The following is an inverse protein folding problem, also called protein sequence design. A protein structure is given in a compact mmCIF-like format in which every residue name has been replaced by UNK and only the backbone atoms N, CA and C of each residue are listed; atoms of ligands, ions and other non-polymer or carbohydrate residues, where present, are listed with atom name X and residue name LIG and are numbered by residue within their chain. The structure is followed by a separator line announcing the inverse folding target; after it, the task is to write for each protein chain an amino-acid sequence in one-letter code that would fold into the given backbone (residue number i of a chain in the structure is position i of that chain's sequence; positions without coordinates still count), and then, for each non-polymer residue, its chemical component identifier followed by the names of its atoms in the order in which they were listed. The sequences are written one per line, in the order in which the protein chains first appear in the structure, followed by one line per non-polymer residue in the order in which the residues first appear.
data_IF_371340758716
#
_entry.id   IF_371340758716
#
_cell.length_a   1.000
_cell.length_b   1.000
_cell.length_c   1.000
_cell.angle_alpha   90.00
_cell.angle_beta   90.00
_cell.angle_gamma   90.00
#
_symmetry.space_group_name_H-M   'P 1'
#
loop_
_entity.id
_entity.type
_entity.pdbx_description
1 polymer ?
#
# COMPACT_ATOMS: atom_id res chain seq x y z
N UNK A 1 -1.59 -8.48 12.35
CA UNK A 1 -2.74 -8.92 12.70
C UNK A 1 -3.45 -8.74 11.55
N UNK A 2 -4.03 -7.25 10.45
CA UNK A 2 -4.48 -7.23 9.62
C UNK A 2 -4.81 -8.36 8.42
N UNK A 3 -4.20 -8.89 8.49
CA UNK A 3 -4.22 -10.40 7.28
C UNK A 3 -5.04 -11.20 8.20
N UNK A 4 -4.61 -11.49 9.39
CA UNK A 4 -5.06 -12.11 10.26
C UNK A 4 -6.86 -11.96 10.03
N UNK A 5 -6.99 -10.90 10.23
CA UNK A 5 -8.35 -10.15 10.72
C UNK A 5 -9.05 -10.16 9.25
N UNK A 6 -8.30 -10.88 8.07
CA UNK A 6 -8.97 -11.16 6.75
C UNK A 6 -9.16 -9.58 5.94
N UNK A 7 -8.17 -9.06 6.41
CA UNK A 7 -8.09 -7.36 5.28
C UNK A 7 -7.02 -7.84 4.04
N UNK A 8 -7.98 -7.31 3.02
CA UNK A 8 -6.78 -7.23 2.14
C UNK A 8 -5.85 -6.38 1.96
N UNK A 9 -4.45 -6.88 1.86
CA UNK A 9 -3.43 -5.79 1.61
C UNK A 9 -2.51 -5.74 0.55
N UNK A 10 -2.37 -4.79 -0.05
CA UNK A 10 -2.09 -4.83 -1.55
C UNK A 10 -0.56 -3.67 -0.96
N UNK A 11 0.24 -3.61 -1.49
CA UNK A 11 2.07 -3.16 -1.41
C UNK A 11 2.05 -2.75 -3.32
N UNK A 12 2.28 -1.43 -3.39
CA UNK A 12 2.10 -1.14 -4.89
C UNK A 12 3.41 -1.14 -5.02
N UNK A 13 4.12 -1.47 -6.36
CA UNK A 13 5.47 -1.62 -7.19
C UNK A 13 5.81 -0.62 -8.22
N UNK A 14 6.27 0.57 -7.90
CA UNK A 14 6.77 1.21 -9.21
C UNK A 14 7.50 0.33 -10.14
N UNK A 15 8.20 -0.97 -10.10
CA UNK A 15 8.30 -1.50 -11.25
C UNK A 15 6.96 -2.38 -12.05
N UNK A 16 6.38 -3.38 -11.43
CA UNK A 16 5.28 -3.54 -11.86
C UNK A 16 4.10 -2.28 -12.54
N UNK A 17 4.46 -1.80 -11.95
CA UNK A 17 3.35 -0.45 -12.44
C UNK A 17 3.72 0.13 -13.63
N UNK A 18 5.68 -0.24 -14.13
CA UNK A 18 5.89 0.47 -15.26
C UNK A 18 6.06 -0.70 -16.39
N UNK A 19 6.21 -1.83 -15.99
CA UNK A 19 6.20 -2.98 -16.36
C UNK A 19 4.98 -3.34 -17.26
N UNK A 20 3.65 -2.80 -16.79
CA UNK A 20 2.29 -3.24 -16.82
C UNK A 20 1.66 -2.32 -18.03
N UNK A 21 3.11 -1.14 -18.41
CA UNK A 21 2.12 -0.30 -19.56
C UNK A 21 1.14 1.15 -18.55
N UNK A 22 0.93 0.86 -17.79
CA UNK A 22 -0.51 1.52 -17.06
C UNK A 22 -0.06 2.63 -16.62
N UNK A 23 1.20 2.78 -16.47
CA UNK A 23 1.81 4.29 -15.21
C UNK A 23 1.18 5.53 -15.47
N UNK A 24 0.38 5.46 -16.86
CA UNK A 24 -0.04 7.38 -16.75
C UNK A 24 -0.67 7.88 -15.87
N UNK A 25 -1.50 7.35 -14.68
CA UNK A 25 -2.44 7.41 -14.15
C UNK A 25 -1.46 8.15 -12.78
N UNK A 26 -0.03 8.13 -12.74
CA UNK A 26 0.77 8.23 -11.53
C UNK A 26 1.75 9.25 -11.84
N UNK A 27 1.94 9.64 -13.28
CA UNK A 27 2.76 10.32 -13.37
C UNK A 27 4.42 9.51 -14.08
N UNK A 28 5.23 10.38 -14.09
CA UNK A 28 6.91 9.74 -14.48
C UNK A 28 7.46 10.14 -13.15
N UNK A 29 6.67 10.16 -11.75
CA UNK A 29 7.68 10.28 -10.88
C UNK A 29 7.79 8.88 -10.14
N UNK A 30 8.87 8.66 -9.75
CA UNK A 30 9.06 7.44 -8.92
C UNK A 30 9.47 8.35 -7.75
N UNK A 31 8.05 8.71 -7.42
CA UNK A 31 7.47 9.37 -5.99
C UNK A 31 6.86 8.18 -5.45
N UNK A 32 7.04 8.01 -3.97
CA UNK A 32 6.26 7.17 -3.27
C UNK A 32 4.76 7.83 -3.22
N UNK A 33 4.17 6.56 -3.39
CA UNK A 33 2.43 7.22 -2.98
C UNK A 33 2.07 7.67 -1.58
N UNK A 34 1.88 8.83 -1.50
CA UNK A 34 1.72 9.79 -0.25
C UNK A 34 -0.36 10.17 -0.03
N UNK A 35 -0.81 9.54 -0.47
CA UNK A 35 -1.99 9.29 -0.43
C UNK A 35 -2.71 9.03 0.86
N UNK A 36 -3.45 9.88 1.72
CA UNK A 36 -4.38 8.87 2.59
C UNK A 36 -5.93 9.26 2.07
N UNK A 37 -6.45 8.34 1.43
CA UNK A 37 -8.02 8.17 1.40
C UNK A 37 -8.80 7.40 1.59
N UNK A 38 -9.71 7.01 1.87
CA UNK A 38 -10.65 5.75 1.62
C UNK A 38 -11.90 5.95 1.67
N UNK A 39 -12.54 5.43 1.25
CA UNK A 39 -13.78 5.30 0.36
C UNK A 39 -14.52 4.05 1.45
N UNK A 40 -15.87 4.35 1.51
CA UNK A 40 -17.11 3.68 2.31
C UNK A 40 -17.87 3.51 1.42
N UNK A 41 -18.53 2.60 1.81
CA UNK A 41 -19.99 1.95 1.06
C UNK A 41 -20.44 2.67 -0.37
N UNK A 42 -19.50 3.00 -1.32
CA UNK A 42 -18.66 3.47 -2.92
C UNK A 42 -19.47 4.59 -2.64
N UNK A 43 -19.83 5.95 -1.13
CA UNK A 43 -20.71 6.76 -1.18
C UNK A 43 -19.97 7.52 -0.71
N UNK A 44 -19.21 7.67 0.52
CA UNK A 44 -18.35 8.57 1.28
C UNK A 44 -16.86 8.61 0.83
N UNK A 45 -16.17 9.60 1.08
CA UNK A 45 -14.81 9.66 0.87
C UNK A 45 -14.00 10.64 1.39
N UNK A 46 -13.70 10.38 2.29
CA UNK A 46 -12.01 10.54 3.28
C UNK A 46 -10.53 11.00 2.42
N UNK A 47 -10.21 12.16 2.15
CA UNK A 47 -8.99 12.45 1.73
C UNK A 47 -8.06 13.76 2.79
N UNK A 48 -6.89 13.24 3.09
CA UNK A 48 -6.66 13.41 4.20
C UNK A 48 -5.06 13.57 4.17
N UNK A 49 -4.40 14.48 5.77
CA UNK A 49 -3.21 14.09 6.46
C UNK A 49 -3.31 12.90 7.13
N UNK A 50 -4.66 12.61 7.32
CA UNK A 50 -3.95 11.04 8.88
C UNK A 50 -3.64 10.17 8.23
N UNK A 51 -2.75 8.98 8.46
CA UNK A 51 -2.12 8.04 8.23
C UNK A 51 -2.87 6.99 9.00
N UNK A 52 -2.96 5.60 8.94
CA UNK A 52 -3.28 4.96 9.78
C UNK A 52 -2.28 3.66 10.33
N UNK A 53 -1.66 5.06 11.67
CA UNK A 53 -0.70 4.28 12.36
C UNK A 53 -1.23 5.30 13.77
N UNK A 54 -0.58 4.69 15.25
CA UNK A 54 -0.65 5.05 16.20
C UNK A 54 -0.63 6.96 16.35
N UNK A 55 0.61 7.32 15.96
CA UNK A 55 0.93 8.59 15.85
C UNK A 55 0.04 9.53 15.48
N UNK A 56 -0.80 9.21 14.43
CA UNK A 56 -1.37 10.14 13.68
C UNK A 56 -2.90 10.31 14.25
N UNK A 57 -2.73 8.81 14.88
CA UNK A 57 -4.21 8.86 15.98
C UNK A 57 -3.94 9.44 17.29
N UNK A 58 -2.98 9.51 17.67
CA UNK A 58 -2.85 9.99 19.11
C UNK A 58 -1.90 11.34 19.40
N UNK A 59 -0.94 11.78 18.10
CA UNK A 59 -0.10 12.48 18.37
C UNK A 59 -0.15 14.18 17.30
N UNK A 60 -0.20 13.39 16.14
CA UNK A 60 -0.25 14.78 15.08
C UNK A 60 -1.35 15.48 15.41
N UNK A 61 -1.36 16.35 14.88
CA UNK A 61 -2.74 17.34 14.13
C UNK A 61 -2.68 17.13 12.71
N UNK A 62 -3.57 16.48 12.63
CA UNK A 62 -4.09 16.20 11.33
C UNK A 62 -5.92 16.64 10.64
N UNK A 63 -5.58 17.00 9.34
CA UNK A 63 -6.65 17.33 8.79
C UNK A 63 -6.87 16.64 7.57
N UNK A 64 -8.82 16.21 7.18
CA UNK A 64 -9.18 16.00 6.06
C UNK A 64 -10.75 16.29 5.90
N UNK A 65 -10.99 16.11 4.98
CA UNK A 65 -12.14 16.30 4.78
C UNK A 65 -13.24 14.94 4.25
N UNK A 66 -14.23 15.29 4.64
CA UNK A 66 -15.47 13.89 4.37
C UNK A 66 -15.93 14.30 3.26
N UNK A 67 -16.22 13.31 2.24
CA UNK A 67 -16.98 14.00 1.04
C UNK A 67 -17.70 13.30 0.70
N UNK A 68 -19.51 13.35 0.90
CA UNK A 68 -20.93 12.74 0.81
C UNK A 68 -20.81 12.68 -0.88
N UNK A 69 -20.16 11.95 -1.63
CA UNK A 69 -20.60 11.63 -3.06
C UNK A 69 -20.05 10.51 -3.73
N UNK A 70 -20.97 9.72 -3.98
CA UNK A 70 -20.94 8.70 -4.84
C UNK A 70 -19.73 8.57 -5.81
N UNK A 71 -20.10 9.70 -6.66
CA UNK A 71 -19.14 9.63 -7.89
C UNK A 71 -17.76 9.68 -7.43
N UNK A 72 -17.42 10.46 -6.23
CA UNK A 72 -15.73 10.41 -6.13
C UNK A 72 -15.60 9.35 -5.63
N UNK A 73 -16.43 8.94 -4.43
CA UNK A 73 -16.07 7.70 -4.26
C UNK A 73 -15.96 6.49 -4.79
N UNK A 74 -16.24 6.18 -5.93
CA UNK A 74 -16.20 5.40 -7.03
C UNK A 74 -14.92 5.44 -8.26
N UNK A 75 -14.88 6.69 -8.42
CA UNK A 75 -13.80 7.38 -8.98
C UNK A 75 -12.40 6.80 -8.09
N UNK A 76 -12.11 7.26 -6.99
CA UNK A 76 -10.99 6.55 -6.33
C UNK A 76 -11.11 5.41 -6.21
N UNK A 77 -11.83 4.28 -5.90
CA UNK A 77 -11.99 3.13 -5.31
C UNK A 77 -11.68 2.36 -7.25
N UNK A 78 -12.61 3.15 -8.40
CA UNK A 78 -11.81 3.03 -9.28
C UNK A 78 -10.44 2.80 -9.68
N UNK A 79 -9.62 3.85 -9.45
CA UNK A 79 -8.29 4.00 -9.19
C UNK A 79 -7.44 2.95 -8.37
N UNK A 80 -8.06 2.57 -7.23
CA UNK A 80 -7.24 1.74 -6.13
C UNK A 80 -7.93 0.43 -6.89
N UNK A 81 -8.77 -0.35 -7.47
CA UNK A 81 -8.77 -1.03 -8.42
C UNK A 81 -7.97 -1.50 -9.45
N UNK A 82 -7.68 -0.25 -10.49
CA UNK A 82 -6.66 -0.19 -10.96
C UNK A 82 -5.57 -0.72 -10.98
N UNK A 83 -4.67 -0.03 -9.95
CA UNK A 83 -3.12 -0.04 -9.09
C UNK A 83 -3.55 -1.80 -8.46
N UNK A 84 -4.41 -2.23 -7.97
CA UNK A 84 -3.94 -3.42 -7.04
C UNK A 84 -3.88 -4.22 -8.33
N UNK A 85 -4.67 -4.22 -9.25
CA UNK A 85 -4.94 -4.95 -10.53
C UNK A 85 -3.63 -5.57 -11.90
N UNK A 86 -2.58 -4.24 -11.26
CA UNK A 86 -1.64 -4.59 -12.46
C UNK A 86 -0.28 -3.75 -12.11
N UNK A 87 -0.39 -3.40 -10.87
CA UNK A 87 0.93 -2.72 -10.72
C UNK A 87 1.19 -2.35 -8.86
N UNK A 88 0.60 -4.07 -8.17
CA UNK A 88 0.53 -3.85 -6.54
C UNK A 88 0.80 -5.90 -6.43
N UNK A 89 1.80 -5.89 -5.32
CA UNK A 89 1.57 -7.55 -4.79
C UNK A 89 0.23 -7.15 -3.65
N UNK A 90 -0.01 -8.69 -3.65
CA UNK A 90 -1.15 -8.65 -2.68
C UNK A 90 -0.69 -9.48 -1.57
N UNK A 91 -0.80 -9.17 -0.78
CA UNK A 91 -0.31 -9.79 0.92
C UNK A 91 -0.93 -11.11 1.07
N UNK A 92 0.08 -11.97 1.67
CA UNK A 92 -1.01 -13.32 2.21
C UNK A 92 -0.43 -13.49 3.22
N UNK A 93 -0.69 -14.15 4.36
CA UNK A 93 0.02 -15.31 5.37
C UNK A 93 0.24 -16.58 4.12
N UNK A 94 1.18 -16.91 4.68
CA UNK A 94 1.94 -18.41 4.15
C UNK A 94 1.26 -19.27 4.87
N UNK A 95 0.90 -20.95 4.26
CA UNK A 95 -0.76 -21.32 4.54
C UNK A 95 0.15 -22.46 5.76
N UNK A 96 1.80 -22.13 6.27
CA UNK A 96 2.64 -23.05 6.89
C UNK A 96 2.61 -22.46 8.50
N UNK A 97 2.59 -20.72 8.40
CA UNK A 97 3.32 -19.96 8.98
C UNK A 97 2.75 -18.66 9.20
N UNK A 98 3.08 -17.78 9.80
CA UNK A 98 2.95 -16.35 10.02
C UNK A 98 3.51 -15.18 8.98
N UNK A 99 4.42 -16.09 8.32
CA UNK A 99 5.49 -15.25 7.18
C UNK A 99 4.57 -14.47 6.40
N UNK A 100 4.69 -13.48 5.68
CA UNK A 100 4.02 -12.45 4.75
C UNK A 100 4.39 -13.08 3.72
N UNK A 101 3.81 -13.09 2.74
CA UNK A 101 3.84 -13.45 1.16
C UNK A 101 3.84 -12.71 0.38
N UNK A 102 4.57 -11.97 -0.48
CA UNK A 102 3.47 -11.16 -1.83
C UNK A 102 3.65 -11.81 -2.88
N UNK A 103 2.65 -12.08 -3.26
CA UNK A 103 1.68 -12.66 -4.61
C UNK A 103 1.35 -11.58 -5.50
N UNK A 104 2.18 -11.29 -6.79
CA UNK A 104 1.97 -10.78 -7.88
C UNK A 104 1.18 -11.58 -9.20
N UNK A 105 -0.03 -11.39 -9.74
CA UNK A 105 -0.28 -12.04 -10.55
C UNK A 105 -0.54 -11.56 -11.76
N UNK A 106 -0.11 -11.87 -12.51
CA UNK A 106 0.42 -11.29 -14.28
C UNK A 106 -1.12 -10.97 -15.42
N UNK A 107 -0.93 -11.04 -16.40
CA UNK A 107 -2.07 -10.81 -17.09
C UNK A 107 -2.99 -11.68 -17.41
N UNK A 108 -2.67 -12.89 -17.25
CA UNK A 108 -2.86 -14.01 -17.65
C UNK A 108 -3.72 -15.27 -16.38
N UNK A 109 -3.24 -14.31 -15.39
CA UNK A 109 -3.96 -14.40 -13.94
C UNK A 109 -3.05 -16.05 -13.32
N UNK A 110 -1.55 -16.17 -13.55
CA UNK A 110 -0.92 -17.19 -12.82
C UNK A 110 -0.27 -15.78 -12.16
N UNK A 111 -0.08 -17.03 -10.32
CA UNK A 111 0.43 -16.26 -9.57
C UNK A 111 2.13 -16.94 -9.35
N UNK A 112 2.54 -15.51 -9.12
CA UNK A 112 3.98 -16.18 -8.86
C UNK A 112 4.17 -15.32 -7.10
N UNK A 113 4.83 -16.10 -6.48
CA UNK A 113 4.81 -15.86 -5.00
C UNK A 113 6.44 -15.48 -4.33
N UNK A 114 6.18 -14.51 -3.67
CA UNK A 114 7.73 -14.39 -3.20
C UNK A 114 7.62 -14.00 -1.45
N UNK A 115 8.91 -14.51 -1.17
CA UNK A 115 8.90 -15.06 0.16
C UNK A 115 9.28 -13.57 0.98
N UNK A 116 10.15 -12.64 0.08
CA UNK A 116 10.98 -11.68 0.35
C UNK A 116 10.32 -10.57 -0.40
N UNK A 117 10.10 -9.16 0.49
CA UNK A 117 10.01 -8.12 -0.66
C UNK A 117 10.80 -7.93 -1.88
N UNK A 118 9.75 -8.17 -2.75
CA UNK A 118 10.74 -7.96 -4.37
C UNK A 118 11.44 -6.61 -4.29
N UNK A 119 10.59 -5.67 -3.67
CA UNK A 119 10.91 -4.46 -4.26
C UNK A 119 12.18 -3.68 -3.28
N UNK A 120 12.56 -4.70 -2.41
CA UNK A 120 14.01 -4.11 -1.81
C UNK A 120 15.01 -3.97 -2.14
N UNK A 121 16.11 -2.78 -1.65
CA UNK A 121 17.22 -2.85 -1.80
C UNK A 121 18.03 -3.55 -0.87
N UNK A 122 18.68 -3.99 -1.13
CA UNK A 122 19.51 -4.76 -0.28
C UNK A 122 20.60 -3.94 0.60
N UNK A 123 20.95 -3.19 0.22
CA UNK A 123 21.49 -1.95 0.99
C UNK A 123 21.01 -1.25 1.92
N UNK A 124 19.68 -0.70 1.23
CA UNK A 124 18.63 -0.16 1.91
C UNK A 124 18.91 -1.17 3.43
N UNK A 125 18.65 -2.36 3.05
CA UNK A 125 18.17 -3.06 4.04
C UNK A 125 19.21 -3.11 5.10
N UNK A 126 20.56 -3.51 4.57
CA UNK A 126 21.76 -3.29 5.34
C UNK A 126 22.36 -2.22 6.59
N UNK A 127 21.30 -1.03 5.88
CA UNK A 127 21.24 0.50 6.17
C UNK A 127 20.59 0.45 7.54
N UNK A 128 19.57 0.02 7.13
CA UNK A 128 18.19 0.13 8.27
C UNK A 128 18.35 -1.16 9.55
N UNK A 129 19.23 -2.02 9.40
CA UNK A 129 19.44 -2.85 10.01
C UNK A 129 20.23 -2.83 10.62
N UNK A 130 21.24 -1.76 10.60
CA UNK A 130 22.90 -0.63 11.18
C UNK A 130 22.01 0.21 12.04
N UNK A 131 20.71 0.86 11.90
CA UNK A 131 20.54 2.25 12.08
C UNK A 131 19.29 1.91 13.13
N UNK A 132 18.92 0.45 13.10
CA UNK A 132 17.43 -0.06 13.77
C UNK A 132 17.86 0.18 15.43
N UNK A 133 19.36 -0.36 16.46
CA UNK A 133 19.21 0.09 17.54
C UNK A 133 19.36 1.66 17.79
N UNK A 134 19.70 2.30 16.83
CA UNK A 134 19.69 4.19 16.86
C UNK A 134 18.30 5.04 17.32
N UNK A 135 17.18 4.20 16.30
CA UNK A 135 15.53 4.48 16.25
C UNK A 135 15.07 4.06 17.39
N UNK A 136 14.72 5.00 18.31
CA UNK A 136 13.51 4.32 19.35
C UNK A 136 11.85 4.28 18.23
N UNK A 137 11.41 3.23 18.43
CA UNK A 137 9.97 3.02 18.69
C UNK A 137 8.85 4.65 18.82
N UNK A 138 9.10 5.35 19.27
CA UNK A 138 8.82 6.56 19.97
C UNK A 138 9.01 7.52 18.86
N UNK A 139 10.08 7.33 17.77
CA UNK A 139 10.34 8.31 16.58
C UNK A 139 9.34 7.65 15.31
N UNK A 140 8.93 6.36 15.17
CA UNK A 140 8.64 5.35 14.48
C UNK A 140 6.93 6.18 14.18
#
# INVERSE_FOLDING_TARGET
DLLKAGVRIFELSPKLARDSGRVAYFGDTIGRLHAKSLAIDRRWLFVGSLNLDPRSSHTNTEMGLVIDSAVLAQMVGGIYRRATNSGAFRLRLAPDSERIEWVETDWQGHESIHVAEPDDDPWLRLKLLLLKPLISEELL
#
